data_IF_264762903607
#
_entry.id   IF_264762903607
#
_cell.length_a   1.000
_cell.length_b   1.000
_cell.length_c   1.000
_cell.angle_alpha   90.00
_cell.angle_beta   90.00
_cell.angle_gamma   90.00
#
_symmetry.space_group_name_H-M   'P 1'
#
loop_
_entity.id
_entity.type
_entity.pdbx_description
1 polymer ?
#
# COMPACT_ATOMS: atom_id res chain seq x y z
N UNK A 1 -0.87 18.63 14.15
CA UNK A 1 0.27 18.96 12.83
C UNK A 1 0.78 17.47 12.12
N UNK A 2 0.50 17.27 11.82
CA UNK A 2 0.50 15.68 10.92
C UNK A 2 1.55 16.18 9.59
N UNK A 3 2.75 15.46 9.49
CA UNK A 3 3.15 15.78 8.20
C UNK A 3 2.85 15.00 7.65
N UNK A 4 1.52 15.62 6.35
CA UNK A 4 1.32 14.79 4.96
C UNK A 4 1.25 15.44 3.88
N UNK A 5 1.18 14.73 2.91
CA UNK A 5 1.09 15.28 0.98
C UNK A 5 0.47 14.19 0.77
N UNK A 6 -0.41 14.12 -0.32
CA UNK A 6 -1.35 13.68 -0.76
C UNK A 6 -1.53 14.04 -2.45
N UNK A 7 -1.88 13.05 -3.85
CA UNK A 7 -2.13 13.38 -5.00
C UNK A 7 -3.29 12.39 -4.82
N UNK A 8 -4.05 13.37 -5.57
CA UNK A 8 -5.31 12.69 -6.04
C UNK A 8 -6.11 13.03 -7.44
N UNK A 9 -6.93 12.42 -8.01
CA UNK A 9 -7.19 12.43 -9.43
C UNK A 9 -6.65 11.22 -10.34
N UNK A 10 -8.25 11.43 -11.46
CA UNK A 10 -8.03 10.12 -12.54
C UNK A 10 -7.72 10.80 -13.79
N UNK A 11 -7.34 11.72 -14.07
CA UNK A 11 -6.77 12.22 -14.76
C UNK A 11 -5.28 13.14 -14.81
N UNK A 12 -4.07 12.70 -15.35
CA UNK A 12 -2.77 13.27 -15.30
C UNK A 12 -3.10 14.64 -15.43
N UNK A 13 -3.57 14.98 -16.44
CA UNK A 13 -3.79 16.56 -16.66
C UNK A 13 -4.59 17.41 -15.62
N UNK A 14 -5.61 16.68 -14.76
CA UNK A 14 -6.48 17.10 -14.28
C UNK A 14 -6.22 16.44 -12.53
N UNK A 15 -5.24 16.70 -11.88
CA UNK A 15 -4.89 16.12 -10.59
C UNK A 15 -4.82 17.11 -9.41
N UNK A 16 -4.73 17.34 -8.06
CA UNK A 16 -5.07 17.85 -7.07
C UNK A 16 -3.63 17.40 -6.56
N UNK A 17 -2.58 18.45 -6.08
CA UNK A 17 -1.58 17.83 -4.66
C UNK A 17 -1.49 18.86 -3.73
N UNK A 18 -2.41 18.03 -2.59
CA UNK A 18 -2.19 18.76 -1.11
C UNK A 18 -0.71 18.49 -0.35
N UNK A 19 -0.71 19.58 0.46
CA UNK A 19 0.57 18.91 1.39
C UNK A 19 -0.23 19.59 2.57
N UNK A 20 -0.02 19.05 3.59
CA UNK A 20 -0.32 19.82 5.10
C UNK A 20 0.55 20.76 5.53
N UNK A 21 -0.19 21.81 6.61
CA UNK A 21 0.43 22.51 7.14
C UNK A 21 1.55 22.47 7.77
N UNK A 22 1.56 21.06 8.34
CA UNK A 22 2.14 20.11 9.43
C UNK A 22 3.51 19.92 8.39
N UNK A 23 3.88 19.10 7.56
CA UNK A 23 4.87 19.34 6.80
C UNK A 23 5.62 20.18 6.00
N UNK A 24 4.93 21.49 5.59
CA UNK A 24 5.57 22.82 5.34
C UNK A 24 6.51 23.98 6.40
N UNK A 25 5.74 22.94 7.88
CA UNK A 25 6.22 23.82 8.94
C UNK A 25 7.73 22.77 9.50
N UNK A 26 8.03 21.61 9.30
CA UNK A 26 8.78 20.61 9.66
C UNK A 26 9.73 20.28 8.75
N UNK A 27 9.78 20.07 7.35
CA UNK A 27 10.23 20.19 6.26
C UNK A 27 10.73 20.98 6.12
N UNK A 28 12.10 21.34 5.31
CA UNK A 28 13.31 22.00 4.62
C UNK A 28 12.61 22.21 3.46
N UNK A 29 12.14 23.50 2.47
CA UNK A 29 12.40 23.67 1.12
C UNK A 29 12.69 22.40 0.18
N UNK A 30 14.09 22.11 0.19
CA UNK A 30 14.58 21.04 -0.82
C UNK A 30 13.68 19.60 -0.67
N UNK A 31 13.53 19.07 1.06
CA UNK A 31 12.87 17.83 1.82
C UNK A 31 11.19 17.96 1.18
N UNK A 32 10.13 19.22 0.75
CA UNK A 32 9.47 19.39 0.64
C UNK A 32 8.89 19.65 -1.21
N UNK A 33 10.05 20.25 -1.97
CA UNK A 33 10.41 20.32 -3.23
C UNK A 33 10.58 18.39 -3.65
N UNK A 34 11.10 17.75 -2.76
CA UNK A 34 11.49 16.20 -3.01
C UNK A 34 9.77 15.34 -2.48
N UNK A 35 9.41 15.65 -1.66
CA UNK A 35 8.12 15.33 -1.71
C UNK A 35 6.76 15.13 -2.27
N UNK A 36 6.82 16.48 -3.41
CA UNK A 36 6.06 17.25 -4.01
C UNK A 36 6.50 15.98 -5.11
N UNK A 37 7.88 16.15 -5.80
CA UNK A 37 8.27 15.54 -6.98
C UNK A 37 7.57 13.68 -6.66
N UNK A 38 7.67 13.14 -5.45
CA UNK A 38 7.14 11.92 -5.34
C UNK A 38 5.68 11.92 -5.80
N UNK A 39 4.78 12.86 -4.80
CA UNK A 39 3.23 13.01 -5.64
C UNK A 39 3.15 13.07 -6.93
N UNK A 40 3.88 14.09 -7.71
CA UNK A 40 3.29 14.10 -8.91
C UNK A 40 3.86 13.29 -9.99
N UNK A 41 4.75 12.40 -9.32
CA UNK A 41 5.40 10.84 -10.45
C UNK A 41 4.27 10.01 -9.97
N UNK A 42 3.74 9.76 -8.66
CA UNK A 42 2.14 9.00 -8.88
C UNK A 42 1.09 9.54 -9.67
N UNK A 43 1.18 10.58 -9.76
CA UNK A 43 0.28 11.39 -10.91
C UNK A 43 0.75 10.85 -12.39
N UNK A 44 1.58 11.25 -12.64
CA UNK A 44 2.56 11.23 -13.82
C UNK A 44 2.17 9.65 -13.93
N UNK A 45 2.44 8.92 -13.44
CA UNK A 45 2.62 7.63 -13.59
C UNK A 45 1.02 6.61 -13.90
N UNK A 46 0.10 7.59 -13.39
CA UNK A 46 -1.32 7.20 -13.53
C UNK A 46 -1.49 5.86 -12.18
N UNK A 47 -1.05 6.14 -11.03
CA UNK A 47 -1.01 4.95 -10.13
C UNK A 47 -2.19 5.02 -9.44
N UNK A 48 -3.13 6.06 -9.43
CA UNK A 48 -4.05 6.34 -9.01
C UNK A 48 -5.36 5.04 -9.90
N UNK A 49 -5.47 5.56 -10.68
CA UNK A 49 -6.42 4.80 -11.99
C UNK A 49 -5.84 2.68 -11.87
N UNK A 50 -4.23 2.54 -11.61
CA UNK A 50 -4.00 1.50 -11.69
C UNK A 50 -4.25 1.21 -10.74
N UNK A 51 -4.48 1.60 -9.58
CA UNK A 51 -4.89 0.82 -8.45
C UNK A 51 -6.00 0.72 -8.33
N UNK A 52 -7.10 1.65 -8.22
CA UNK A 52 -8.58 1.28 -8.25
C UNK A 52 -8.69 0.52 -9.14
N UNK A 53 -8.43 0.17 -10.59
CA UNK A 53 -9.22 -0.80 -11.70
C UNK A 53 -8.20 -2.46 -11.27
N UNK A 54 -6.72 -2.50 -10.35
CA UNK A 54 -6.24 -3.74 -9.79
C UNK A 54 -7.02 -4.16 -8.57
N UNK A 55 -7.58 -3.25 -7.70
CA UNK A 55 -8.63 -4.00 -6.67
C UNK A 55 -9.67 -4.10 -7.22
N UNK A 56 -10.33 -3.41 -8.38
CA UNK A 56 -11.59 -3.45 -8.67
C UNK A 56 -11.53 -5.07 -9.62
N UNK A 57 -10.48 -5.47 -10.05
CA UNK A 57 -10.10 -6.92 -10.93
C UNK A 57 -10.47 -8.06 -9.68
N UNK A 58 -9.30 -7.75 -8.88
CA UNK A 58 -8.98 -8.60 -7.62
C UNK A 58 -10.09 -8.90 -6.94
N UNK A 59 -11.46 -8.12 -6.67
CA UNK A 59 -12.53 -8.08 -5.93
C UNK A 59 -13.02 -8.72 -6.52
N UNK A 60 -13.53 -8.63 -7.54
CA UNK A 60 -14.49 -9.10 -8.73
C UNK A 60 -13.42 -10.83 -8.96
N UNK A 61 -12.60 -10.93 -9.00
CA UNK A 61 -12.32 -12.84 -8.92
C UNK A 61 -12.35 -13.12 -7.05
N UNK A 62 -12.17 -12.57 -6.26
CA UNK A 62 -12.53 -13.09 -5.44
C UNK A 62 -14.07 -13.73 -4.75
N UNK A 63 -15.28 -12.37 -5.29
CA UNK A 63 -16.28 -12.94 -5.36
C UNK A 63 -16.40 -14.04 -6.03
N UNK A 64 -15.82 -13.59 -7.06
CA UNK A 64 -16.69 -15.03 -8.45
C UNK A 64 -16.02 -16.19 -8.01
N UNK A 65 -14.82 -16.43 -7.77
CA UNK A 65 -14.27 -17.81 -7.00
C UNK A 65 -14.68 -18.24 -6.20
N UNK A 66 -15.43 -17.44 -4.80
CA UNK A 66 -15.65 -17.74 -3.51
C UNK A 66 -17.33 -18.32 -3.56
N UNK A 67 -18.13 -17.81 -4.58
CA UNK A 67 -19.46 -18.28 -5.01
C UNK A 67 -19.10 -19.92 -5.75
N UNK A 68 -18.58 -19.67 -6.51
CA UNK A 68 -17.90 -21.30 -7.33
C UNK A 68 -17.61 -22.02 -6.01
N UNK A 69 -16.48 -22.12 -5.29
CA UNK A 69 -16.41 -22.97 -4.02
C UNK A 69 -17.56 -23.33 -3.03
N UNK A 70 -18.41 -22.00 -2.87
CA UNK A 70 -19.31 -22.37 -2.27
C UNK A 70 -20.42 -22.96 -2.36
N UNK A 71 -20.48 -23.43 -3.85
CA UNK A 71 -21.69 -23.83 -4.94
C UNK A 71 -21.01 -25.18 -4.37
N UNK A 72 -19.67 -25.20 -4.70
CA UNK A 72 -19.20 -27.06 -5.14
C UNK A 72 -19.29 -27.99 -3.30
N UNK A 73 -18.76 -26.95 -2.41
CA UNK A 73 -18.48 -27.34 -0.92
C UNK A 73 -20.33 -27.93 -0.81
N UNK A 74 -21.35 -27.03 -1.16
CA UNK A 74 -22.75 -27.51 -1.09
C UNK A 74 -23.08 -28.62 -1.76
N UNK A 75 -22.59 -28.87 -2.76
CA UNK A 75 -22.97 -29.82 -3.81
C UNK A 75 -22.38 -31.41 -3.11
N UNK A 76 -20.90 -31.05 -3.06
CA UNK A 76 -19.76 -32.30 -2.39
C UNK A 76 -19.86 -32.67 -0.65
N UNK A 77 -19.92 -31.82 -0.37
CA UNK A 77 -19.53 -31.77 1.00
C UNK A 77 -21.40 -32.08 1.87
N UNK A 78 -22.01 -30.95 1.03
CA UNK A 78 -23.20 -31.32 2.19
C UNK A 78 -24.21 -32.13 1.05
N UNK A 79 -24.13 -32.59 0.06
CA UNK A 79 -24.68 -33.48 -1.01
C UNK A 79 -26.17 -32.51 -0.85
N UNK A 80 -26.35 -31.61 -1.05
CA UNK A 80 -27.82 -30.82 -1.24
C UNK A 80 -27.83 -30.51 -3.39
N UNK A 81 -28.20 -31.01 -3.54
CA UNK A 81 -29.06 -31.53 -4.92
C UNK A 81 -29.63 -29.91 -5.47
N UNK A 82 -30.60 -29.53 -4.77
CA UNK A 82 -31.64 -28.44 -5.27
C UNK A 82 -31.51 -26.92 -4.34
N UNK A 83 -31.17 -25.76 -4.77
CA UNK A 83 -31.18 -24.94 -4.11
C UNK A 83 -29.48 -24.90 -3.53
N UNK A 84 -30.02 -23.75 -2.72
CA UNK A 84 -28.56 -23.25 -1.90
C UNK A 84 -28.75 -23.60 -0.58
N UNK A 85 -28.13 -24.45 0.23
CA UNK A 85 -27.87 -25.11 1.28
C UNK A 85 -26.78 -24.10 2.36
N UNK A 86 -26.88 -24.83 3.49
CA UNK A 86 -25.77 -23.94 4.50
C UNK A 86 -24.37 -24.06 4.25
N UNK A 87 -24.04 -25.28 3.63
CA UNK A 87 -22.40 -25.45 2.55
C UNK A 87 -21.76 -24.03 1.44
N UNK A 88 -22.96 -23.87 1.20
CA UNK A 88 -22.52 -22.54 0.38
C UNK A 88 -22.66 -21.05 0.69
N UNK A 89 -22.80 -21.16 2.05
CA UNK A 89 -22.99 -19.98 2.43
C UNK A 89 -21.14 -19.67 3.70
N UNK A 90 -21.64 -21.21 4.09
CA UNK A 90 -20.19 -21.17 4.75
C UNK A 90 -18.80 -21.75 3.58
N UNK A 91 -19.04 -22.06 3.00
CA UNK A 91 -17.76 -22.42 1.97
C UNK A 91 -17.66 -21.07 1.20
N UNK A 92 -18.30 -20.04 0.68
CA UNK A 92 -18.35 -18.65 0.21
C UNK A 92 -17.56 -17.97 1.07
N UNK A 93 -17.76 -17.91 2.38
CA UNK A 93 -17.63 -16.83 3.21
C UNK A 93 -16.37 -17.46 3.55
N UNK A 94 -15.52 -18.32 3.95
CA UNK A 94 -14.58 -19.23 4.15
C UNK A 94 -13.58 -18.34 3.21
N UNK A 95 -14.08 -18.99 1.76
CA UNK A 95 -12.99 -18.89 0.23
C UNK A 95 -12.84 -17.47 0.34
N UNK A 96 -14.09 -16.52 0.34
CA UNK A 96 -13.45 -15.40 0.56
C UNK A 96 -12.59 -14.58 1.36
N UNK A 97 -12.49 -14.93 2.64
CA UNK A 97 -11.57 -14.14 3.63
C UNK A 97 -9.90 -14.90 3.44
N UNK A 98 -10.00 -16.13 2.63
CA UNK A 98 -8.56 -17.00 1.83
C UNK A 98 -8.48 -16.05 1.07
N UNK A 99 -9.35 -16.00 -0.50
CA UNK A 99 -8.78 -15.55 -1.50
C UNK A 99 -8.72 -13.83 -1.34
N UNK A 100 -9.32 -13.18 -0.36
CA UNK A 100 -8.96 -11.82 -0.02
C UNK A 100 -8.08 -11.44 0.61
N UNK A 101 -7.31 -12.63 1.31
CA UNK A 101 -5.93 -12.19 1.78
C UNK A 101 -4.98 -12.37 1.02
N UNK A 102 -4.90 -13.42 0.01
CA UNK A 102 -4.17 -13.43 -1.20
C UNK A 102 -4.40 -12.15 -2.52
N UNK A 103 -5.35 -11.33 -2.34
CA UNK A 103 -5.98 -10.44 -2.93
C UNK A 103 -5.13 -9.28 -2.60
N UNK A 104 -4.94 -9.20 -0.99
CA UNK A 104 -4.57 -8.42 -0.10
C UNK A 104 -2.63 -8.20 -0.39
N UNK A 105 -2.29 -9.51 -0.30
CA UNK A 105 -0.75 -9.67 -0.77
C UNK A 105 -0.33 -9.05 -2.24
N UNK A 106 -1.42 -9.19 -2.74
CA UNK A 106 -1.09 -9.07 -4.83
C UNK A 106 -1.15 -7.37 -4.49
N UNK A 107 -2.33 -6.83 -4.01
CA UNK A 107 -2.23 -5.25 -3.88
C UNK A 107 -1.36 -4.80 -3.04
N UNK A 108 -0.85 -5.26 -2.34
CA UNK A 108 0.28 -4.68 -1.16
C UNK A 108 1.81 -4.60 -1.99
N UNK A 109 2.17 -5.95 -2.72
CA UNK A 109 3.06 -6.27 -3.81
C UNK A 109 2.72 -4.90 -4.40
N UNK A 110 1.97 -4.85 -5.47
CA UNK A 110 1.77 -3.85 -6.62
C UNK A 110 2.12 -2.10 -6.06
N UNK A 111 1.54 -2.37 -4.67
CA UNK A 111 1.25 -1.06 -4.23
C UNK A 111 3.38 -0.30 -3.98
N UNK A 112 3.67 -1.54 -3.21
CA UNK A 112 5.54 -1.19 -3.00
C UNK A 112 5.90 -1.01 -4.32
N UNK A 113 5.59 -1.59 -5.12
CA UNK A 113 5.82 -1.70 -6.58
C UNK A 113 5.87 0.09 -7.41
N UNK A 114 4.89 0.51 -6.56
CA UNK A 114 4.86 2.24 -7.06
C UNK A 114 5.52 2.98 -6.60
N UNK A 115 5.87 2.54 -5.03
CA UNK A 115 6.82 3.58 -4.14
C UNK A 115 7.97 3.86 -4.58
N UNK A 116 8.19 2.58 -5.39
CA UNK A 116 10.01 3.01 -6.00
C UNK A 116 10.11 3.73 -6.93
N UNK A 117 9.14 3.59 -7.89
CA UNK A 117 8.61 3.97 -9.31
C UNK A 117 8.44 6.01 -8.92
N UNK A 118 7.63 5.95 -7.87
CA UNK A 118 7.27 7.42 -7.00
C UNK A 118 8.89 8.16 -6.83
N UNK A 119 9.62 7.19 -6.18
CA UNK A 119 10.97 7.61 -5.53
C UNK A 119 11.98 7.96 -6.56
N UNK A 120 11.87 7.45 -7.26
CA UNK A 120 12.79 7.41 -9.08
C UNK A 120 12.15 8.36 -9.67
N UNK A 121 11.25 8.91 -9.59
CA UNK A 121 10.39 10.54 -10.05
C UNK A 121 10.86 11.53 -9.68
N UNK A 122 10.60 11.41 -7.99
CA UNK A 122 10.88 12.30 -7.06
C UNK A 122 12.54 12.40 -7.19
N UNK A 123 13.17 11.75 -7.24
CA UNK A 123 14.32 11.85 -7.29
C UNK A 123 14.92 12.37 -8.70
N UNK A 124 14.43 11.91 -9.51
CA UNK A 124 14.66 12.63 -10.76
C UNK A 124 14.23 13.80 -11.08
N UNK A 125 13.57 14.71 -10.14
CA UNK A 125 13.02 16.17 -10.61
C UNK A 125 13.60 16.81 -9.58
N UNK A 126 13.67 16.10 -8.68
CA UNK A 126 14.19 16.96 -7.25
C UNK A 126 15.37 17.36 -6.73
N UNK A 127 15.84 15.96 -7.33
CA UNK A 127 17.68 15.20 -6.85
C UNK A 127 17.86 14.08 -5.99
N UNK A 128 18.41 13.06 -6.30
CA UNK A 128 18.66 12.13 -5.01
C UNK A 128 18.50 12.41 -4.01
N UNK A 129 19.79 13.33 -3.26
CA UNK A 129 20.30 13.98 -2.06
C UNK A 129 18.26 14.01 -1.69
N UNK A 130 17.85 15.19 -2.13
CA UNK A 130 17.02 15.50 -1.66
C UNK A 130 15.80 15.17 -0.96
N UNK A 131 15.22 13.67 -2.33
CA UNK A 131 14.61 12.51 -1.98
C UNK A 131 15.26 11.60 -0.98
N UNK A 132 16.23 10.77 -0.53
CA UNK A 132 16.99 10.90 0.44
C UNK A 132 16.37 11.73 2.00
N UNK A 133 16.62 12.49 1.87
CA UNK A 133 16.84 13.77 2.98
C UNK A 133 15.18 13.41 3.67
N UNK A 134 14.56 13.69 2.64
CA UNK A 134 12.79 13.85 2.62
C UNK A 134 12.30 12.65 3.35
N UNK A 135 12.87 11.43 3.15
CA UNK A 135 12.44 9.75 3.28
C UNK A 135 12.96 9.91 4.78
N UNK A 136 14.46 9.92 5.04
CA UNK A 136 14.39 10.17 6.29
C UNK A 136 14.15 11.16 7.75
N UNK A 137 13.47 12.26 7.24
CA UNK A 137 12.77 13.11 7.68
C UNK A 137 11.68 12.29 7.83
N UNK A 138 10.92 11.92 6.79
CA UNK A 138 9.79 11.23 7.34
C UNK A 138 9.68 10.14 8.39
N UNK A 139 10.91 9.06 8.15
CA UNK A 139 10.90 8.55 9.22
C UNK A 139 11.32 8.53 10.33
N UNK A 140 11.81 9.89 10.76
CA UNK A 140 11.81 10.44 12.27
C UNK A 140 10.54 11.16 12.67
N UNK A 141 9.77 10.83 11.69
CA UNK A 141 8.20 11.78 12.41
C UNK A 141 7.49 10.55 12.78
N UNK A 142 7.71 9.49 12.00
CA UNK A 142 7.10 8.43 12.03
C UNK A 142 7.40 7.35 13.35
N UNK A 143 8.36 7.79 14.05
CA UNK A 143 9.15 7.18 15.09
C UNK A 143 8.32 7.57 16.25
N UNK A 144 6.90 6.99 16.90
CA UNK A 144 6.67 7.21 18.11
C UNK A 144 7.64 7.00 19.69
N UNK A 145 8.00 8.36 20.02
CA UNK A 145 8.76 8.39 21.05
C UNK A 145 8.03 7.97 22.14
N UNK A 146 8.81 6.81 22.58
CA UNK A 146 8.58 5.91 23.76
C UNK A 146 7.74 5.02 23.77
N UNK A 147 7.64 4.33 22.61
CA UNK A 147 6.24 3.00 22.10
C UNK A 147 8.24 1.80 22.20
N UNK A 148 9.20 2.06 21.82
CA UNK A 148 10.45 1.10 21.57
C UNK A 148 10.73 0.33 22.91
N UNK A 149 10.40 0.83 23.82
CA UNK A 149 10.79 -0.06 24.92
C UNK A 149 9.68 -1.17 25.45
N UNK A 150 8.45 -0.59 25.24
CA UNK A 150 7.38 -1.72 25.78
C UNK A 150 6.62 -2.50 24.94
N UNK A 151 6.93 -2.28 23.83
CA UNK A 151 6.83 -3.45 22.77
C UNK A 151 7.50 -4.66 22.27
N UNK A 152 8.86 -3.90 22.61
CA UNK A 152 9.74 -4.91 22.62
C UNK A 152 9.56 -6.18 23.98
N UNK A 153 9.34 -5.77 25.25
CA UNK A 153 8.97 -6.17 26.30
C UNK A 153 8.00 -7.44 25.78
N UNK A 154 7.15 -7.53 25.06
CA UNK A 154 6.20 -7.99 24.24
C UNK A 154 6.39 -9.06 23.64
N UNK A 155 7.61 -8.85 23.23
CA UNK A 155 8.37 -10.05 22.16
C UNK A 155 7.73 -9.40 20.34
N UNK A 156 6.96 -8.88 20.30
CA UNK A 156 6.53 -8.21 19.22
C UNK A 156 7.50 -7.19 18.11
N UNK A 157 8.43 -8.01 17.80
CA UNK A 157 9.71 -7.46 16.71
C UNK A 157 8.67 -7.02 15.67
N UNK A 158 8.50 -6.03 15.68
CA UNK A 158 8.04 -5.15 14.52
C UNK A 158 8.82 -5.44 13.04
N UNK A 159 8.50 -6.57 12.72
CA UNK A 159 9.27 -7.44 11.42
C UNK A 159 8.33 -8.80 11.44
N UNK A 160 7.36 -9.00 11.50
CA UNK A 160 7.24 -9.93 11.58
C UNK A 160 6.96 -10.34 9.38
N UNK A 161 7.41 -11.43 8.96
CA UNK A 161 7.17 -11.62 7.26
C UNK A 161 5.92 -10.99 7.09
N UNK A 162 5.55 -11.57 7.32
CA UNK A 162 3.44 -11.02 7.57
C UNK A 162 3.09 -10.27 7.06
N UNK A 163 3.90 -9.10 8.44
CA UNK A 163 3.24 -7.36 8.46
C UNK A 163 4.05 -7.18 7.49
N UNK A 164 5.08 -7.27 6.96
CA UNK A 164 5.95 -6.70 5.41
C UNK A 164 5.18 -7.07 4.01
N UNK A 165 4.38 -8.44 4.11
CA UNK A 165 3.42 -8.33 2.99
C UNK A 165 2.93 -8.05 3.19
N UNK A 166 1.63 -7.79 3.95
CA UNK A 166 0.47 -6.72 3.63
C UNK A 166 0.67 -5.18 3.53
N UNK A 167 1.67 -4.65 3.84
CA UNK A 167 2.36 -3.46 4.37
C UNK A 167 2.22 -3.20 2.64
N UNK A 168 1.67 -1.76 2.91
CA UNK A 168 1.22 -1.30 0.80
C UNK A 168 2.17 -0.09 1.15
N UNK A 169 3.35 -0.08 2.04
CA UNK A 169 4.51 1.06 1.84
C UNK A 169 5.88 -0.30 2.11
N UNK A 170 6.65 -0.11 1.47
CA UNK A 170 8.23 -0.59 1.49
C UNK A 170 8.58 0.30 2.72
N UNK A 171 9.51 -0.87 3.76
CA UNK A 171 10.41 -0.08 4.97
C UNK A 171 11.35 1.33 4.56
N UNK A 172 11.30 2.51 4.88
CA UNK A 172 12.40 3.41 4.53
C UNK A 172 13.45 2.92 4.16
N UNK A 173 14.14 2.32 4.69
CA UNK A 173 15.21 2.12 4.55
C UNK A 173 15.75 1.24 2.76
N UNK A 174 14.91 0.07 2.82
CA UNK A 174 14.87 -0.36 1.30
C UNK A 174 14.58 0.51 0.85
N UNK A 175 14.02 1.95 0.75
CA UNK A 175 13.57 2.68 -0.05
C UNK A 175 14.66 3.78 -0.45
N UNK A 176 15.66 4.12 0.53
CA UNK A 176 16.62 4.91 0.54
C UNK A 176 18.07 4.08 -0.32
N UNK A 177 18.07 2.53 0.06
CA UNK A 177 19.00 1.53 -0.44
C UNK A 177 19.07 1.69 -1.91
N UNK A 178 17.14 1.80 -2.33
CA UNK A 178 17.08 1.63 -3.65
C UNK A 178 17.46 3.13 -4.73
N UNK A 179 16.83 3.91 -3.76
CA UNK A 179 17.55 5.29 -4.21
C UNK A 179 19.15 5.63 -4.48
N UNK A 180 20.02 4.67 -3.26
CA UNK A 180 21.26 4.74 -3.88
C UNK A 180 21.91 4.03 -4.97
N UNK A 181 21.41 3.05 -5.18
CA UNK A 181 21.84 1.87 -6.20
C UNK A 181 21.28 2.65 -7.52
N UNK A 182 20.14 2.93 -7.24
CA UNK A 182 19.95 3.74 -8.83
C UNK A 182 20.78 5.03 -9.48
N UNK A 183 21.80 5.39 -9.13
CA UNK A 183 22.93 7.10 -9.38
C UNK A 183 23.72 6.04 -10.01
#
# INVERSE_FOLDING_TARGET
DVMNAFATGMNRNNALVAVSSGLLQKMSRDEVEAVLGHEVSHVANGDMVTMGLLQGVLNTFVIFFSRIIGILVDRVVFKIERGIGPGYWIGSIVAEVVLGIVAAIIAAWFSRRREYRADAGGARLAGTGKMIAALQRLGQAQEPQGMRGEMAAFGISAGSTLTELLSTHPPLEKRIAALRTSV
#
